data_IF_049836009877
#
_entry.id   IF_049836009877
#
_cell.length_a   1.000
_cell.length_b   1.000
_cell.length_c   1.000
_cell.angle_alpha   90.00
_cell.angle_beta   90.00
_cell.angle_gamma   90.00
#
_symmetry.space_group_name_H-M   'P 1'
#
loop_
_entity.id
_entity.type
_entity.pdbx_description
1 polymer ?
#
# COMPACT_ATOMS: atom_id res chain seq x y z
N UNK A 1 12.32 12.98 -7.65
CA UNK A 1 11.63 12.07 -9.00
C UNK A 1 12.77 10.82 -8.79
N UNK A 2 12.26 9.37 -9.26
CA UNK A 2 13.27 8.07 -9.55
C UNK A 2 13.56 7.96 -11.01
N UNK A 3 14.59 8.44 -11.08
CA UNK A 3 15.11 8.27 -12.80
C UNK A 3 14.95 6.75 -13.31
N UNK A 4 14.42 6.13 -13.76
CA UNK A 4 14.95 4.87 -14.06
C UNK A 4 15.25 4.91 -16.21
N UNK A 5 16.67 4.81 -16.42
CA UNK A 5 17.38 5.04 -17.43
C UNK A 5 18.87 4.00 -17.60
N UNK A 6 18.55 2.62 -17.09
CA UNK A 6 19.78 1.74 -17.51
C UNK A 6 19.54 0.87 -18.81
N UNK A 7 19.70 1.07 -19.71
CA UNK A 7 20.06 0.73 -21.13
C UNK A 7 21.23 -0.26 -21.27
N UNK A 8 20.88 -1.43 -21.81
CA UNK A 8 21.68 -1.99 -22.35
C UNK A 8 21.10 -3.95 -21.46
N UNK A 9 21.01 -3.58 -20.50
CA UNK A 9 20.39 -4.65 -19.62
C UNK A 9 19.20 -5.15 -19.67
N UNK A 10 18.53 -6.42 -19.70
CA UNK A 10 17.25 -6.69 -19.62
C UNK A 10 17.03 -6.72 -17.71
N UNK A 11 15.74 -6.32 -17.81
CA UNK A 11 15.28 -6.26 -16.74
C UNK A 11 14.80 -7.66 -16.19
N UNK A 12 14.73 -7.73 -14.69
CA UNK A 12 14.84 -8.96 -13.99
C UNK A 12 15.62 -9.10 -12.50
N UNK A 13 15.80 -10.41 -11.93
CA UNK A 13 15.91 -10.73 -10.85
C UNK A 13 17.66 -10.18 -10.89
N UNK A 14 17.86 -9.48 -10.02
CA UNK A 14 19.49 -8.60 -9.80
C UNK A 14 20.02 -7.97 -10.69
N UNK A 15 18.63 -7.34 -11.56
CA UNK A 15 18.72 -6.53 -12.65
C UNK A 15 17.64 -5.11 -12.76
N UNK A 16 18.13 -4.67 -13.39
CA UNK A 16 16.80 -3.36 -13.60
C UNK A 16 15.61 -3.99 -13.43
N UNK A 17 14.87 -3.33 -12.24
CA UNK A 17 13.34 -3.14 -11.87
C UNK A 17 12.46 -2.89 -13.36
N UNK A 18 12.03 -3.82 -13.88
CA UNK A 18 10.95 -3.60 -15.09
C UNK A 18 10.09 -2.38 -15.29
N UNK A 19 9.80 -1.53 -15.76
CA UNK A 19 8.77 -0.05 -15.51
C UNK A 19 7.72 -0.56 -15.84
N UNK A 20 7.25 -1.79 -16.03
CA UNK A 20 5.93 -2.34 -15.81
C UNK A 20 6.24 -2.59 -14.16
N UNK A 21 6.94 -2.95 -13.69
CA UNK A 21 6.67 -3.38 -11.93
C UNK A 21 7.09 -1.95 -10.91
N UNK A 22 7.60 -1.18 -12.06
CA UNK A 22 8.04 0.32 -11.11
C UNK A 22 6.90 1.28 -11.27
N UNK A 23 5.80 0.53 -12.38
CA UNK A 23 4.49 1.26 -12.17
C UNK A 23 3.22 1.01 -11.58
N UNK A 24 3.49 -0.34 -11.36
CA UNK A 24 2.98 -1.04 -9.98
C UNK A 24 3.49 -0.35 -8.35
N UNK A 25 4.49 -0.53 -8.13
CA UNK A 25 5.10 0.07 -7.08
C UNK A 25 5.15 1.38 -6.98
N UNK A 26 5.04 2.24 -7.93
CA UNK A 26 4.69 3.54 -7.92
C UNK A 26 2.87 4.03 -7.54
N UNK A 27 2.30 3.14 -8.13
CA UNK A 27 0.90 3.30 -7.90
C UNK A 27 0.89 3.20 -6.37
N UNK A 28 0.82 2.18 -5.95
CA UNK A 28 0.92 1.72 -4.54
C UNK A 28 1.23 3.19 -3.71
N UNK A 29 2.88 3.03 -3.77
CA UNK A 29 3.38 4.19 -2.86
C UNK A 29 2.40 4.93 -2.98
N UNK A 30 1.70 6.20 -3.91
CA UNK A 30 1.53 7.04 -4.30
C UNK A 30 0.22 7.53 -3.60
N UNK A 31 -0.46 6.34 -3.59
CA UNK A 31 -2.27 5.98 -2.66
C UNK A 31 -1.52 5.64 -1.40
N UNK A 32 -0.90 5.21 -0.82
CA UNK A 32 0.07 4.98 0.81
C UNK A 32 0.22 6.30 1.34
N UNK A 33 1.13 6.79 0.14
CA UNK A 33 1.46 8.75 0.42
C UNK A 33 0.27 9.54 0.82
N UNK A 34 -0.63 9.70 -0.31
CA UNK A 34 -1.61 10.08 -0.02
C UNK A 34 -2.55 10.41 0.90
N UNK A 35 -2.60 9.19 1.17
CA UNK A 35 -3.50 8.50 2.18
C UNK A 35 -2.99 9.14 4.21
N UNK A 36 -1.31 8.76 4.06
CA UNK A 36 -0.95 9.31 5.29
C UNK A 36 -0.66 10.73 5.04
N UNK A 37 -0.47 11.69 4.17
CA UNK A 37 -1.05 13.13 4.37
C UNK A 37 -1.89 13.49 4.71
N UNK A 38 -3.11 13.03 4.60
CA UNK A 38 -4.53 12.84 5.40
C UNK A 38 -4.38 12.88 6.05
N UNK A 39 -4.18 11.96 6.69
CA UNK A 39 -4.34 10.69 7.93
C UNK A 39 -5.15 10.04 7.78
N UNK A 40 -4.89 8.80 8.06
CA UNK A 40 -5.70 7.36 8.63
C UNK A 40 -6.76 7.48 9.10
N UNK A 41 -8.01 6.58 8.86
CA UNK A 41 -9.09 6.88 9.30
C UNK A 41 -9.36 5.85 10.26
N UNK A 42 -9.82 5.92 11.30
CA UNK A 42 -10.08 4.94 12.49
C UNK A 42 -10.77 3.12 11.48
N UNK A 43 -10.43 1.74 12.52
CA UNK A 43 -10.82 1.13 11.62
C UNK A 43 -12.04 0.78 11.66
N UNK A 44 -13.09 1.43 11.85
CA UNK A 44 -14.34 1.38 12.09
C UNK A 44 -15.57 2.26 10.38
N UNK A 45 -14.23 2.97 9.97
CA UNK A 45 -14.22 3.99 8.99
C UNK A 45 -13.93 3.03 7.32
N UNK A 46 -14.67 2.30 7.10
CA UNK A 46 -14.62 1.90 6.06
C UNK A 46 -15.20 2.28 4.29
N UNK A 47 -15.46 3.43 4.48
CA UNK A 47 -16.74 4.40 3.71
C UNK A 47 -15.73 5.49 3.33
N UNK A 48 -14.49 5.94 3.73
CA UNK A 48 -13.42 6.93 3.40
C UNK A 48 -12.95 6.90 2.26
N UNK A 49 -12.54 7.73 1.37
CA UNK A 49 -12.12 8.01 -0.07
C UNK A 49 -10.73 9.04 0.28
N UNK A 50 -10.17 8.90 -0.83
CA UNK A 50 -8.64 10.00 -1.11
C UNK A 50 -8.81 9.77 -2.74
N UNK A 51 -8.46 11.16 -3.44
CA UNK A 51 -8.03 11.66 -4.55
C UNK A 51 -6.43 11.23 -4.87
N UNK A 52 -6.03 10.45 -5.23
CA UNK A 52 -4.39 10.52 -5.75
C UNK A 52 -4.46 10.98 -7.43
N UNK A 53 -3.22 11.84 -7.40
CA UNK A 53 -2.44 12.51 -8.69
C UNK A 53 -1.17 11.99 -8.72
N UNK A 54 -0.61 11.64 -9.82
CA UNK A 54 0.35 11.06 -10.00
C UNK A 54 1.09 11.29 -11.58
N UNK A 55 2.30 11.91 -11.71
CA UNK A 55 2.76 11.49 -13.33
C UNK A 55 4.11 11.25 -13.44
N UNK A 56 4.50 10.70 -14.66
CA UNK A 56 5.78 10.27 -14.78
C UNK A 56 6.23 11.00 -16.71
N UNK A 57 7.46 10.42 -16.75
CA UNK A 57 7.75 11.31 -18.25
C UNK A 57 8.54 10.21 -18.48
N UNK A 58 8.55 9.75 -20.51
CA UNK A 58 9.37 9.15 -21.25
C UNK A 58 10.10 10.19 -21.79
N UNK A 59 11.11 9.94 -22.39
CA UNK A 59 12.12 10.48 -23.09
C UNK A 59 13.64 9.56 -23.48
N UNK A 60 14.09 10.30 -25.23
CA UNK A 60 14.68 9.21 -25.15
C UNK A 60 14.53 8.60 -26.77
N UNK A 61 15.00 8.22 -27.54
CA UNK A 61 14.81 7.17 -28.92
C UNK A 61 14.47 5.72 -28.45
N UNK A 62 13.47 5.22 -29.43
CA UNK A 62 12.80 3.70 -28.81
C UNK A 62 12.12 3.62 -27.72
N UNK A 63 11.82 4.49 -26.68
CA UNK A 63 11.02 4.79 -24.89
C UNK A 63 9.47 4.43 -25.46
N UNK A 64 8.94 3.82 -24.94
CA UNK A 64 7.87 3.11 -25.54
C UNK A 64 6.58 3.13 -23.55
N UNK A 65 7.61 4.01 -23.09
CA UNK A 65 6.69 3.32 -21.79
C UNK A 65 5.41 4.33 -21.49
N UNK A 66 5.56 5.27 -22.56
CA UNK A 66 4.53 6.04 -22.61
C UNK A 66 3.37 6.46 -23.30
N UNK A 67 3.66 4.64 -24.01
CA UNK A 67 2.66 4.45 -25.23
C UNK A 67 1.51 3.96 -24.34
N UNK A 68 0.32 4.65 -24.51
CA UNK A 68 -0.75 3.83 -23.69
C UNK A 68 -2.24 3.45 -25.09
N UNK A 69 -2.37 2.54 -24.67
CA UNK A 69 -3.53 2.08 -25.74
C UNK A 69 -4.69 2.29 -25.16
N UNK A 70 -5.14 3.36 -26.65
CA UNK A 70 -6.33 4.15 -26.62
C UNK A 70 -6.43 5.56 -26.23
N UNK A 71 -4.97 5.96 -26.17
CA UNK A 71 -4.40 7.10 -25.53
C UNK A 71 -3.75 7.62 -26.60
N UNK A 72 -4.02 9.40 -27.46
CA UNK A 72 -3.25 10.17 -28.43
C UNK A 72 -1.89 10.33 -27.19
N UNK A 73 -0.82 9.97 -28.37
CA UNK A 73 0.60 10.60 -27.43
C UNK A 73 0.06 12.14 -26.67
N UNK A 74 -0.44 12.79 -27.71
CA UNK A 74 -0.49 14.14 -27.73
C UNK A 74 -1.62 14.66 -27.63
N UNK A 75 -1.97 15.57 -26.16
CA UNK A 75 -3.22 15.90 -25.82
C UNK A 75 -4.10 14.73 -25.86
N UNK A 76 -3.91 13.25 -25.41
CA UNK A 76 -4.81 12.76 -25.24
C UNK A 76 -5.13 12.47 -23.88
N UNK A 77 -6.38 11.28 -23.78
CA UNK A 77 -7.08 11.30 -22.26
C UNK A 77 -7.54 10.00 -22.66
N UNK A 78 -7.78 9.12 -21.94
CA UNK A 78 -9.05 7.96 -21.31
C UNK A 78 -9.37 7.97 -20.32
N UNK A 79 -10.29 7.56 -19.74
CA UNK A 79 -11.17 7.22 -17.87
C UNK A 79 -11.59 5.61 -18.15
N UNK A 80 -10.47 5.39 -17.08
CA UNK A 80 -11.21 3.83 -17.00
C UNK A 80 -11.75 3.78 -15.57
N UNK A 81 -12.78 2.71 -15.16
CA UNK A 81 -13.36 2.47 -13.80
C UNK A 81 -12.88 1.36 -13.89
N UNK A 82 -12.71 1.05 -12.27
CA UNK A 82 -12.82 0.19 -11.87
C UNK A 82 -13.52 -0.25 -10.33
N UNK A 83 -13.95 -1.47 -9.82
CA UNK A 83 -14.46 -1.71 -8.91
C UNK A 83 -13.20 -1.75 -7.86
N UNK A 84 -12.88 -1.31 -6.65
CA UNK A 84 -12.00 -1.74 -5.48
C UNK A 84 -12.71 -1.80 -4.09
N UNK A 85 -12.22 -2.38 -3.79
CA UNK A 85 -12.94 -2.58 -2.33
C UNK A 85 -14.51 -2.64 -1.98
N UNK A 86 -15.25 -2.96 -3.41
CA UNK A 86 -16.73 -2.62 -3.79
C UNK A 86 -17.07 -1.00 -4.11
N UNK A 87 -15.98 -0.23 -3.61
CA UNK A 87 -16.09 1.14 -4.51
C UNK A 87 -15.45 0.95 -6.00
N UNK A 88 -16.54 2.27 -6.71
CA UNK A 88 -15.98 2.74 -7.79
C UNK A 88 -14.81 3.72 -8.23
N UNK A 89 -13.65 3.19 -8.65
CA UNK A 89 -12.54 3.98 -8.65
C UNK A 89 -12.43 4.46 -9.93
N UNK A 90 -12.34 5.35 -10.68
CA UNK A 90 -12.57 6.22 -11.55
C UNK A 90 -10.82 6.90 -12.21
N UNK A 91 -10.11 6.50 -13.19
CA UNK A 91 -9.19 6.31 -13.31
C UNK A 91 -8.90 7.40 -14.82
N UNK A 92 -8.30 8.75 -14.65
CA UNK A 92 -8.34 9.58 -15.44
C UNK A 92 -6.83 9.30 -16.08
N UNK A 93 -6.44 9.03 -17.23
CA UNK A 93 -4.85 8.87 -17.69
C UNK A 93 -4.99 10.32 -18.77
N UNK A 94 -3.69 10.81 -19.17
CA UNK A 94 -4.06 12.00 -19.64
C UNK A 94 -2.06 11.84 -20.24
N UNK A 95 -2.43 12.23 -21.86
CA UNK A 95 -0.95 12.21 -22.04
C UNK A 95 -0.20 13.66 -23.04
N UNK A 96 0.72 14.06 -22.21
CA UNK A 96 1.35 15.58 -23.00
C UNK A 96 2.79 15.48 -24.00
N UNK A 97 2.91 15.89 -24.92
CA UNK A 97 4.25 15.72 -25.84
C UNK A 97 4.65 17.44 -25.29
N UNK A 98 5.71 17.36 -24.41
CA UNK A 98 6.58 18.64 -24.71
C UNK A 98 7.75 18.41 -25.70
N UNK A 99 8.04 19.82 -26.59
CA UNK A 99 8.78 19.71 -27.94
C UNK A 99 10.13 20.20 -26.50
N UNK A 100 11.45 19.74 -26.90
CA UNK A 100 12.63 19.90 -26.40
C UNK A 100 13.29 21.82 -26.31
N UNK A 101 12.45 22.40 -27.45
CA UNK A 101 12.54 23.79 -27.49
C UNK A 101 11.11 24.70 -26.69
N UNK A 102 9.86 23.77 -26.32
CA UNK A 102 9.24 24.40 -25.85
C UNK A 102 9.45 25.30 -24.50
N UNK A 103 8.83 26.38 -24.23
CA UNK A 103 9.69 27.38 -23.18
C UNK A 103 9.22 26.71 -21.98
N UNK A 104 9.61 26.79 -20.74
CA UNK A 104 10.03 26.48 -19.75
C UNK A 104 10.50 25.05 -19.65
N UNK A 105 10.67 24.19 -20.87
CA UNK A 105 11.42 23.23 -21.06
C UNK A 105 12.79 23.41 -20.79
N UNK A 106 13.57 22.74 -19.65
CA UNK A 106 15.14 22.77 -18.91
C UNK A 106 15.80 21.75 -19.03
N UNK A 107 14.77 20.57 -19.72
CA UNK A 107 15.66 19.57 -19.82
C UNK A 107 16.75 19.09 -21.49
N UNK A 108 16.23 20.37 -22.19
CA UNK A 108 16.49 20.18 -23.38
C UNK A 108 16.56 19.12 -24.39
N UNK A 109 15.53 18.19 -24.00
CA UNK A 109 15.10 17.42 -24.79
C UNK A 109 13.56 17.05 -24.86
N UNK A 110 13.05 16.53 -25.60
CA UNK A 110 11.55 16.17 -25.94
C UNK A 110 11.23 14.69 -25.18
N UNK A 111 9.88 15.40 -24.53
CA UNK A 111 8.89 14.28 -23.92
C UNK A 111 8.19 13.94 -23.92
N UNK A 112 7.82 12.83 -23.17
CA UNK A 112 6.18 12.46 -23.09
C UNK A 112 5.86 12.67 -21.36
N UNK A 113 4.79 13.48 -20.79
CA UNK A 113 4.41 13.39 -19.77
C UNK A 113 3.22 12.46 -19.79
N UNK A 114 2.66 11.41 -18.74
CA UNK A 114 1.57 10.71 -18.45
C UNK A 114 1.17 11.51 -17.18
N UNK A 115 0.03 11.67 -17.23
CA UNK A 115 -1.08 11.93 -15.69
C UNK A 115 -1.94 11.01 -15.29
N UNK A 116 -1.73 10.28 -14.07
CA UNK A 116 -2.35 9.69 -13.51
C UNK A 116 -3.43 9.74 -12.53
N UNK A 117 -5.06 10.01 -12.71
CA UNK A 117 -5.59 10.93 -11.79
C UNK A 117 -6.59 9.75 -11.39
N UNK A 118 -6.73 8.95 -9.68
CA UNK A 118 -7.59 8.30 -9.74
C UNK A 118 -8.36 8.84 -8.38
N UNK A 119 -9.75 9.05 -8.51
CA UNK A 119 -10.72 9.31 -8.10
C UNK A 119 -11.84 8.49 -6.88
N UNK A 120 -11.73 8.82 -5.89
CA UNK A 120 -12.50 7.94 -4.79
C UNK A 120 -12.09 6.38 -4.51
N UNK A 121 -10.39 6.54 -4.30
CA UNK A 121 -9.70 4.62 -3.69
C UNK A 121 -10.17 5.20 -3.05
N UNK A 122 -10.62 3.85 -2.31
CA UNK A 122 -10.73 3.37 -0.60
C UNK A 122 -9.77 4.13 0.19
N UNK A 123 -10.01 4.66 1.50
CA UNK A 123 -8.51 4.66 2.44
C UNK A 123 -9.05 3.73 3.67
N UNK A 124 -9.88 2.98 3.58
CA UNK A 124 -9.68 1.75 4.56
C UNK A 124 -8.54 1.18 4.89
N UNK A 125 -8.23 0.69 6.24
CA UNK A 125 -7.28 0.03 6.56
C UNK A 125 -7.19 -1.13 5.78
N UNK A 126 -8.26 -1.94 5.89
CA UNK A 126 -7.79 -2.97 5.14
C UNK A 126 -7.28 -2.98 3.47
N UNK A 127 -7.84 -1.93 2.60
CA UNK A 127 -7.59 -1.55 1.66
C UNK A 127 -6.12 -0.91 1.55
N UNK A 128 -5.24 0.02 2.23
CA UNK A 128 -4.54 0.61 2.83
C UNK A 128 -3.01 -0.78 3.01
N UNK A 129 -3.55 -1.31 3.83
CA UNK A 129 -2.55 -2.88 3.99
C UNK A 129 -2.46 -3.68 2.56
N UNK A 130 -3.35 -3.86 2.11
CA UNK A 130 -3.55 -4.68 0.78
C UNK A 130 -2.18 -3.55 -0.37
N UNK A 131 -2.31 -2.50 -0.31
CA UNK A 131 -0.94 -1.31 -1.19
C UNK A 131 -0.14 -1.76 -1.00
N UNK A 132 0.33 -1.54 0.57
CA UNK A 132 1.77 -2.03 1.52
C UNK A 132 1.98 -3.00 1.51
N UNK A 133 0.71 -4.35 1.03
CA UNK A 133 1.25 -5.80 0.64
C UNK A 133 1.96 -5.82 -0.66
N UNK A 134 1.42 -4.82 -1.79
CA UNK A 134 1.46 -4.78 -3.19
C UNK A 134 2.96 -4.05 -3.36
N UNK A 135 3.23 -3.00 -2.53
CA UNK A 135 4.33 -2.49 -2.62
C UNK A 135 5.53 -3.63 -2.14
N UNK A 136 5.74 -3.79 -0.92
CA UNK A 136 6.91 -4.29 -0.31
C UNK A 136 6.43 -6.44 -1.59
N UNK A 137 6.04 -6.79 -1.81
CA UNK A 137 5.87 -7.77 -2.72
C UNK A 137 6.44 -7.63 -3.66
N UNK A 138 6.33 -6.44 -5.04
CA UNK A 138 6.52 -6.16 -5.61
C UNK A 138 8.30 -5.84 -5.71
N UNK A 139 8.83 -5.06 -4.81
CA UNK A 139 10.07 -4.99 -4.43
C UNK A 139 10.85 -6.45 -4.42
N UNK A 140 9.99 -7.08 -3.62
CA UNK A 140 10.61 -8.98 -2.84
C UNK A 140 10.45 -9.44 -4.10
N UNK A 141 9.48 -9.38 -4.97
CA UNK A 141 9.69 -10.52 -6.40
C UNK A 141 10.11 -9.96 -7.23
N UNK A 142 10.85 -8.68 -7.85
CA UNK A 142 10.98 -8.21 -8.96
C UNK A 142 12.64 -8.34 -8.91
N UNK A 143 13.12 -8.09 -7.29
CA UNK A 143 14.30 -8.04 -6.54
C UNK A 143 15.59 -7.40 -7.56
N UNK A 144 15.42 -5.76 -7.94
CA UNK A 144 16.17 -5.53 -8.78
C UNK A 144 17.84 -5.45 -7.72
N UNK A 145 18.83 -5.04 -8.70
CA UNK A 145 19.59 -4.81 -8.50
C UNK A 145 19.65 -3.18 -7.61
N UNK A 146 20.55 -3.33 -6.64
CA UNK A 146 20.99 -2.12 -5.67
C UNK A 146 22.20 -1.71 -5.67
N UNK A 147 22.52 -0.13 -5.61
CA UNK A 147 24.47 0.13 -5.21
C UNK A 147 23.39 1.64 -4.42
N UNK A 148 24.45 1.93 -3.44
CA UNK A 148 24.16 3.25 -2.22
C UNK A 148 24.92 4.08 -2.23
N UNK A 149 25.40 4.93 -2.12
CA UNK A 149 26.79 5.86 -1.79
C UNK A 149 26.27 6.17 -0.35
N UNK A 150 27.25 5.79 0.13
CA UNK A 150 27.50 6.12 1.76
C UNK A 150 28.04 7.28 1.91
N UNK A 151 27.46 7.89 2.97
CA UNK A 151 28.02 9.44 3.11
C UNK A 151 29.44 9.45 4.44
N UNK A 152 30.23 9.95 4.42
CA UNK A 152 31.34 10.24 5.42
C UNK A 152 30.29 10.35 6.62
N UNK A 153 30.72 10.06 7.99
CA UNK A 153 30.07 10.58 9.02
C UNK A 153 28.54 9.72 9.09
N UNK A 154 27.94 9.60 8.35
CA UNK A 154 26.64 9.19 8.53
C UNK A 154 26.30 7.67 8.93
N UNK A 155 25.16 7.39 9.67
CA UNK A 155 24.94 5.57 9.02
C UNK A 155 25.41 4.95 7.44
N UNK A 156 25.99 3.95 8.08
CA UNK A 156 26.36 3.04 7.19
C UNK A 156 25.53 1.78 6.57
N UNK A 157 25.35 1.78 5.49
CA UNK A 157 24.15 0.57 4.49
C UNK A 157 25.05 -0.31 4.07
N UNK A 158 24.63 -1.63 4.61
CA UNK A 158 25.43 -2.72 4.43
C UNK A 158 24.56 -4.20 4.00
N UNK A 159 24.43 -4.81 2.51
CA UNK A 159 25.46 -4.64 1.99
C UNK A 159 25.37 -3.02 0.82
N UNK A 160 26.33 -2.50 0.44
CA UNK A 160 26.38 -1.07 -0.12
C UNK A 160 26.22 -1.05 -1.59
N UNK A 161 25.46 -2.61 -1.99
CA UNK A 161 25.19 -3.09 -2.97
C UNK A 161 25.20 -4.66 -2.96
N UNK A 162 24.06 -4.73 -3.82
CA UNK A 162 23.04 -6.37 -3.99
C UNK A 162 21.73 -6.42 -4.72
N UNK A 163 21.06 -7.13 -4.21
CA UNK A 163 19.51 -7.12 -4.78
C UNK A 163 18.54 -7.06 -3.54
N UNK A 164 17.31 -5.90 -3.76
CA UNK A 164 16.75 -5.95 -2.65
C UNK A 164 16.28 -6.75 -1.71
N UNK A 165 15.93 -7.97 -2.61
CA UNK A 165 15.40 -9.70 -1.62
C UNK A 165 16.41 -9.85 -0.80
N UNK A 166 17.45 -9.27 -0.77
CA UNK A 166 18.47 -9.91 0.07
C UNK A 166 18.49 -9.07 1.48
N UNK A 167 17.26 -8.39 1.13
CA UNK A 167 17.16 -7.62 3.00
C UNK A 167 16.07 -8.66 3.57
N UNK A 168 15.96 -9.66 3.66
CA UNK A 168 15.39 -10.66 4.16
C UNK A 168 14.48 -10.65 5.15
N UNK A 169 15.64 -10.33 6.18
CA UNK A 169 15.04 -9.78 7.57
C UNK A 169 14.06 -8.84 7.63
N UNK A 170 14.38 -7.68 7.29
CA UNK A 170 13.53 -6.67 6.70
C UNK A 170 12.32 -6.76 6.58
N UNK A 171 12.29 -7.44 4.68
CA UNK A 171 11.62 -8.07 3.98
C UNK A 171 10.27 -8.91 4.83
N UNK A 172 11.02 -9.55 5.15
CA UNK A 172 9.63 -10.68 5.96
C UNK A 172 9.28 -9.98 7.36
N UNK A 173 10.24 -9.04 8.18
CA UNK A 173 9.53 -8.32 9.34
C UNK A 173 8.09 -7.13 8.81
N UNK A 174 8.49 -6.68 7.97
CA UNK A 174 7.29 -5.84 7.22
C UNK A 174 6.43 -6.46 6.55
N UNK A 175 6.43 -7.89 6.11
CA UNK A 175 5.52 -9.11 5.48
C UNK A 175 4.92 -9.41 6.62
N UNK A 176 5.30 -9.69 7.81
CA UNK A 176 4.65 -10.19 9.03
C UNK A 176 3.47 -8.76 9.52
N UNK A 177 4.63 -7.91 9.90
CA UNK A 177 3.81 -6.79 10.00
C UNK A 177 2.21 -6.41 9.30
N UNK A 178 2.38 -6.56 8.08
CA UNK A 178 1.58 -6.46 7.23
C UNK A 178 0.36 -7.41 6.96
N UNK A 179 0.59 -8.73 7.55
CA UNK A 179 -0.21 -10.02 7.87
C UNK A 179 -0.58 -9.98 9.36
N UNK A 180 0.18 -9.95 10.10
CA UNK A 180 -0.76 -9.51 11.42
C UNK A 180 -2.04 -8.20 11.65
N UNK A 181 -1.42 -7.39 10.99
CA UNK A 181 -2.55 -6.16 10.76
C UNK A 181 -3.65 -6.56 10.35
N UNK A 182 -3.43 -7.24 9.10
CA UNK A 182 -4.77 -7.58 8.33
C UNK A 182 -5.40 -8.53 9.16
N UNK A 183 -5.04 -9.66 9.78
CA UNK A 183 -6.08 -10.21 10.97
C UNK A 183 -6.24 -9.66 11.77
N UNK A 184 -5.77 -8.58 12.22
CA UNK A 184 -6.43 -7.85 13.37
C UNK A 184 -7.42 -7.07 13.01
N UNK A 185 -7.72 -6.15 11.80
CA UNK A 185 -8.59 -5.56 11.14
C UNK A 185 -9.68 -6.69 10.47
N UNK A 186 -9.49 -7.68 10.57
CA UNK A 186 -10.70 -8.91 9.92
C UNK A 186 -11.64 -8.85 11.71
N UNK A 187 -10.74 -8.84 12.93
CA UNK A 187 -11.71 -8.91 14.22
C UNK A 187 -12.46 -7.60 14.08
N UNK A 188 -12.45 -6.86 13.37
CA UNK A 188 -13.47 -5.61 13.73
C UNK A 188 -14.78 -6.14 13.03
N UNK A 189 -14.77 -7.14 12.17
CA UNK A 189 -16.81 -7.33 11.70
C UNK A 189 -16.83 -8.33 13.28
N UNK A 190 -16.33 -9.27 13.38
CA UNK A 190 -16.41 -10.07 14.79
C UNK A 190 -17.18 -9.50 15.86
N UNK A 191 -16.35 -7.77 15.89
CA UNK A 191 -16.69 -7.28 17.32
C UNK A 191 -18.24 -6.38 17.04
N UNK A 192 -18.34 -6.11 15.22
CA UNK A 192 -19.47 -5.50 15.47
C UNK A 192 -20.93 -6.62 15.15
N UNK A 193 -20.48 -7.46 14.95
CA UNK A 193 -21.55 -8.65 14.45
C UNK A 193 -22.39 -9.19 16.26
N UNK A 194 -21.52 -8.74 17.38
CA UNK A 194 -21.79 -9.34 18.50
C UNK A 194 -21.84 -7.79 19.60
N UNK A 195 -22.72 -7.30 18.98
CA UNK A 195 -22.72 -5.83 19.79
C UNK A 195 -22.99 -6.29 21.42
N UNK A 196 -22.79 -5.49 22.40
CA UNK A 196 -23.16 -5.77 23.73
C UNK A 196 -23.97 -4.31 24.37
N UNK A 197 -25.06 -4.37 23.31
CA UNK A 197 -25.59 -2.85 24.12
C UNK A 197 -26.86 -3.82 24.71
N UNK A 198 -27.40 -4.55 24.42
CA UNK A 198 -28.57 -5.38 25.02
C UNK A 198 -28.28 -5.23 26.36
N UNK A 199 -28.94 -4.71 27.28
CA UNK A 199 -29.05 -5.24 28.83
C UNK A 199 -29.37 -7.13 29.31
N UNK A 200 -29.18 -7.65 29.81
CA UNK A 200 -29.16 -9.10 30.18
C UNK A 200 -29.73 -9.05 31.83
N UNK A 201 -31.32 -10.24 31.54
CA UNK A 201 -31.46 -10.24 32.87
C UNK A 201 -32.10 -11.80 33.18
N UNK A 202 -32.66 -11.94 34.24
CA UNK A 202 -33.76 -13.65 34.19
C UNK A 202 -35.02 -12.90 33.43
N UNK A 203 -35.81 -13.81 33.25
CA UNK A 203 -36.99 -13.82 32.20
C UNK A 203 -38.27 -14.20 33.12
N UNK A 204 -39.68 -13.56 33.11
CA UNK A 204 -40.75 -13.61 33.12
C UNK A 204 -40.64 -13.25 34.78
N UNK A 205 -40.06 -11.96 35.33
CA UNK A 205 -39.72 -11.53 36.49
C UNK A 205 -38.67 -12.78 37.88
N UNK A 206 -38.30 -13.97 36.75
CA UNK A 206 -37.69 -14.53 38.11
C UNK A 206 -36.11 -14.08 38.45
N UNK A 207 -35.54 -14.38 39.00
CA UNK A 207 -34.23 -14.27 39.06
C UNK A 207 -33.36 -14.87 38.00
N UNK A 208 -32.06 -13.82 37.97
CA UNK A 208 -31.55 -14.55 36.63
C UNK A 208 -30.95 -16.03 36.96
N UNK A 209 -30.98 -17.19 35.46
CA UNK A 209 -30.41 -18.62 36.13
C UNK A 209 -29.19 -18.60 34.76
N UNK A 210 -27.82 -18.74 35.44
CA UNK A 210 -27.02 -18.78 34.75
C UNK A 210 -26.97 -20.05 33.51
N UNK A 211 -27.37 -20.98 33.66
CA UNK A 211 -27.75 -22.34 32.92
C UNK A 211 -29.10 -22.54 32.02
N UNK A 212 -29.75 -21.33 31.85
CA UNK A 212 -30.81 -21.08 31.21
C UNK A 212 -30.62 -19.56 30.64
N UNK A 213 -30.40 -18.86 30.71
CA UNK A 213 -30.59 -16.90 30.60
C UNK A 213 -29.78 -16.87 29.97
N UNK A 214 -28.04 -17.36 29.84
CA UNK A 214 -27.03 -16.74 29.47
C UNK A 214 -26.82 -16.97 27.68
N UNK A 215 -27.58 -17.40 27.05
CA UNK A 215 -27.33 -17.29 25.55
C UNK A 215 -26.40 -16.49 25.29
N UNK A 216 -26.62 -15.26 25.58
CA UNK A 216 -26.01 -13.86 25.21
C UNK A 216 -24.20 -14.46 25.50
N UNK A 217 -23.72 -14.85 26.37
CA UNK A 217 -22.60 -15.30 26.45
C UNK A 217 -22.14 -15.41 24.91
N UNK A 218 -22.24 -16.33 24.56
CA UNK A 218 -21.62 -16.97 23.04
C UNK A 218 -20.71 -15.79 22.77
N UNK A 219 -22.07 -14.84 22.18
CA UNK A 219 -21.81 -13.48 21.77
C UNK A 219 -20.86 -12.72 22.48
N UNK A 220 -20.87 -12.40 23.76
CA UNK A 220 -20.00 -11.44 24.39
C UNK A 220 -18.75 -12.15 24.35
N UNK A 221 -18.68 -13.56 24.53
CA UNK A 221 -17.17 -13.87 24.74
C UNK A 221 -16.45 -14.03 23.23
N UNK A 222 -17.31 -13.89 22.25
CA UNK A 222 -16.55 -13.94 20.68
C UNK A 222 -16.65 -12.51 20.47
N UNK A 223 -17.45 -11.31 20.85
CA UNK A 223 -16.64 -10.19 21.37
C UNK A 223 -15.25 -9.67 22.00
N UNK A 224 -15.14 -10.24 22.93
CA UNK A 224 -14.00 -10.14 23.89
C UNK A 224 -12.81 -10.64 23.11
N UNK A 225 -12.62 -11.93 22.86
CA UNK A 225 -11.98 -12.78 22.43
C UNK A 225 -11.52 -11.72 20.95
N UNK A 226 -12.19 -11.51 19.98
CA UNK A 226 -11.90 -10.36 18.89
C UNK A 226 -11.46 -9.52 19.62
N UNK A 227 -11.59 -8.60 20.31
CA UNK A 227 -10.62 -7.65 21.31
C UNK A 227 -9.45 -7.74 21.73
N UNK A 228 -9.41 -9.11 22.39
CA UNK A 228 -8.10 -9.42 23.18
C UNK A 228 -7.07 -9.72 22.00
N UNK A 229 -7.57 -10.34 20.46
CA UNK A 229 -7.14 -10.46 19.74
C UNK A 229 -6.32 -9.21 18.88
N UNK A 230 -7.48 -8.39 18.87
CA UNK A 230 -6.92 -7.29 18.44
C UNK A 230 -5.72 -6.52 19.03
N UNK A 231 -5.26 -6.70 20.66
CA UNK A 231 -4.82 -6.07 21.16
C UNK A 231 -3.34 -6.72 21.00
N UNK A 232 -3.34 -8.39 20.93
CA UNK A 232 -2.31 -8.82 21.46
C UNK A 232 -1.28 -9.13 19.68
N UNK A 233 -1.95 -9.15 18.48
CA UNK A 233 -1.79 -8.42 17.55
C UNK A 233 -1.07 -7.17 16.92
N UNK A 234 -1.81 -6.05 18.01
CA UNK A 234 -0.97 -4.65 17.60
C UNK A 234 0.30 -4.44 18.48
N UNK A 235 0.13 -5.16 19.52
CA UNK A 235 1.72 -6.00 20.10
C UNK A 235 2.32 -6.61 19.53
N UNK A 236 2.48 -7.60 18.61
CA UNK A 236 3.04 -8.31 17.67
C UNK A 236 3.47 -7.41 16.95
N UNK A 237 2.92 -6.83 15.92
CA UNK A 237 2.93 -5.62 15.02
C UNK A 237 4.83 -4.32 15.63
N UNK A 238 4.22 -4.35 16.91
CA UNK A 238 5.25 -3.11 17.38
C UNK A 238 6.62 -4.01 17.72
N UNK A 239 6.31 -5.27 18.08
CA UNK A 239 7.66 -6.03 18.52
C UNK A 239 8.33 -6.53 17.37
N UNK A 240 7.64 -6.74 16.57
CA UNK A 240 8.26 -7.10 15.10
C UNK A 240 9.38 -6.41 14.86
N UNK A 241 9.03 -4.76 14.87
CA UNK A 241 10.35 -3.94 14.32
C UNK A 241 10.98 -3.08 15.55
N UNK A 242 10.54 -3.24 17.27
CA UNK A 242 11.15 -2.88 17.92
C UNK A 242 12.91 -2.53 17.82
N UNK A 243 13.58 -1.72 18.00
CA UNK A 243 14.47 -1.58 17.46
C UNK A 243 15.78 -2.31 18.89
N UNK A 244 14.89 -1.86 19.99
CA UNK A 244 15.76 -2.85 21.80
C UNK A 244 15.26 -4.23 21.50
N UNK A 245 14.85 -4.63 20.27
CA UNK A 245 14.38 -6.32 20.40
C UNK A 245 15.21 -6.68 19.04
N UNK A 246 15.73 -5.95 18.06
CA UNK A 246 16.22 -6.15 16.85
C UNK A 246 17.63 -6.36 17.36
N UNK A 247 18.23 -7.35 16.91
CA UNK A 247 19.60 -8.09 16.66
C UNK A 247 20.08 -7.54 15.49
N UNK A 248 21.73 -6.54 15.14
CA UNK A 248 22.35 -6.89 13.60
C UNK A 248 23.63 -6.06 14.18
N UNK A 249 23.96 -6.02 13.09
CA UNK A 249 25.83 -5.99 13.02
C UNK A 249 25.93 -4.87 12.13
#
# INVERSE_FOLDING_TARGET
>A
SITCSLNGYPPGYYGPMSIENFKKLNEAYQILQTALKKGLPALKENNGMVNVTYSYTCSGEGNNNCTITGVKQQNGYKTETKTIDGKQVTTEISSRVVDSGASGNTSKVSYTEITNTLTNVPDSAQFLLAQASTLINTINTACPFFSVTNQNGGPQMKPASGKLCDFTDEISAIQKMITDAQELVNQTSAINSNEQTTPVGGNGGKPFNPFTDASFAQGMLANASAQAKMLNLSEQVGQTINPERLTGN
#
